data_IF_992090419866
#
_entry.id   IF_992090419866
#
_cell.length_a   1.000
_cell.length_b   1.000
_cell.length_c   1.000
_cell.angle_alpha   90.00
_cell.angle_beta   90.00
_cell.angle_gamma   90.00
#
_symmetry.space_group_name_H-M   'P 1'
#
loop_
_entity.id
_entity.type
_entity.pdbx_description
1 polymer ?
#
# COMPACT_ATOMS: atom_id res chain seq x y z
N UNK A 1 17.46 -13.37 1.00
CA UNK A 1 18.81 -14.13 0.78
C UNK A 1 19.24 -14.78 0.19
N UNK A 2 18.21 -16.20 -0.15
CA UNK A 2 18.42 -17.04 -0.89
C UNK A 2 17.68 -16.78 -2.46
N UNK A 3 16.49 -15.78 -2.81
CA UNK A 3 16.21 -15.24 -3.76
C UNK A 3 17.00 -14.14 -4.40
N UNK A 4 17.77 -13.65 -3.98
CA UNK A 4 18.89 -12.67 -3.97
C UNK A 4 20.38 -13.23 -4.39
N UNK A 5 20.56 -14.32 -4.03
CA UNK A 5 21.84 -15.16 -4.29
C UNK A 5 21.30 -15.52 -5.72
N UNK A 6 20.10 -16.37 -5.93
CA UNK A 6 19.92 -16.89 -7.19
C UNK A 6 19.88 -16.11 -8.43
N UNK A 7 19.04 -14.80 -7.95
CA UNK A 7 18.85 -13.42 -9.02
C UNK A 7 20.61 -13.66 -9.68
N UNK A 8 21.38 -12.95 -8.57
CA UNK A 8 22.43 -12.28 -8.45
C UNK A 8 23.69 -13.29 -9.75
N UNK A 9 23.48 -14.63 -9.08
CA UNK A 9 24.16 -15.84 -9.81
C UNK A 9 23.64 -16.30 -11.17
N UNK A 10 22.51 -15.79 -11.46
CA UNK A 10 21.98 -15.92 -12.89
C UNK A 10 22.06 -14.72 -13.64
N UNK A 11 22.05 -13.64 -12.97
CA UNK A 11 22.25 -12.27 -14.02
C UNK A 11 23.81 -12.29 -13.87
N UNK A 12 24.49 -13.17 -13.39
CA UNK A 12 26.35 -13.58 -13.53
C UNK A 12 26.21 -14.74 -14.96
N UNK A 13 25.62 -15.40 -14.63
CA UNK A 13 25.68 -16.48 -15.77
C UNK A 13 25.19 -16.22 -17.11
N UNK A 14 23.81 -15.55 -17.37
CA UNK A 14 23.44 -14.75 -18.52
C UNK A 14 24.46 -13.43 -19.32
N UNK A 15 25.39 -13.13 -18.37
CA UNK A 15 26.31 -12.18 -18.85
C UNK A 15 27.72 -13.41 -19.31
N UNK A 16 28.14 -14.60 -18.70
CA UNK A 16 29.28 -15.43 -19.22
C UNK A 16 28.47 -15.97 -20.29
N UNK A 17 27.01 -16.01 -21.07
CA UNK A 17 26.53 -16.74 -21.81
C UNK A 17 26.71 -15.59 -23.18
N UNK A 18 27.19 -14.24 -22.98
CA UNK A 18 27.11 -13.19 -24.12
C UNK A 18 28.72 -13.59 -24.34
N UNK A 19 29.60 -14.33 -23.34
CA UNK A 19 30.61 -14.16 -23.50
C UNK A 19 31.51 -14.93 -25.36
N UNK A 20 32.58 -14.39 -25.86
CA UNK A 20 33.17 -14.94 -27.31
C UNK A 20 33.66 -16.05 -26.47
N UNK A 21 33.35 -17.21 -27.04
CA UNK A 21 33.53 -18.68 -27.06
C UNK A 21 34.94 -19.04 -26.12
N UNK A 22 35.92 -18.12 -26.64
CA UNK A 22 37.55 -18.33 -26.18
C UNK A 22 37.75 -17.90 -24.42
N UNK A 23 36.75 -17.23 -24.08
CA UNK A 23 36.81 -16.31 -23.26
C UNK A 23 36.02 -17.36 -21.85
N UNK A 24 34.75 -18.05 -22.56
CA UNK A 24 33.87 -18.31 -22.15
C UNK A 24 34.44 -19.95 -21.61
N UNK A 25 35.28 -20.76 -22.25
CA UNK A 25 35.53 -21.91 -22.07
C UNK A 25 36.79 -21.83 -21.04
N UNK A 26 37.29 -20.68 -21.00
CA UNK A 26 38.10 -20.71 -19.80
C UNK A 26 38.00 -20.26 -18.37
N UNK A 27 36.86 -20.05 -18.53
CA UNK A 27 36.22 -18.89 -17.03
C UNK A 27 35.53 -19.77 -16.29
N UNK A 28 36.12 -20.44 -14.91
CA UNK A 28 35.86 -21.12 -13.75
C UNK A 28 34.55 -21.04 -12.96
N UNK A 29 33.53 -21.23 -13.43
CA UNK A 29 32.13 -21.04 -12.80
C UNK A 29 31.68 -21.39 -11.52
N UNK A 30 32.27 -22.56 -10.82
CA UNK A 30 32.13 -23.36 -9.64
C UNK A 30 32.38 -22.28 -8.75
N UNK A 31 32.88 -20.97 -8.42
CA UNK A 31 31.82 -20.13 -7.28
C UNK A 31 30.74 -20.14 -7.52
N UNK A 32 29.62 -19.91 -8.46
CA UNK A 32 28.46 -19.82 -8.74
C UNK A 32 27.43 -20.87 -8.49
N UNK A 33 28.28 -22.06 -8.79
CA UNK A 33 27.30 -23.21 -8.55
C UNK A 33 26.99 -23.94 -7.46
N UNK A 34 27.88 -23.85 -6.41
CA UNK A 34 27.16 -24.04 -4.51
C UNK A 34 27.61 -23.15 -4.25
N UNK A 35 26.23 -23.21 -2.95
CA UNK A 35 25.85 -22.66 -2.18
C UNK A 35 25.89 -20.95 -1.53
N UNK A 36 25.13 -20.21 -0.91
CA UNK A 36 25.53 -18.82 -1.14
C UNK A 36 26.09 -18.82 0.21
N UNK A 37 26.87 -17.76 -0.01
CA UNK A 37 28.74 -17.18 0.68
C UNK A 37 28.24 -17.40 2.14
N UNK A 38 28.72 -17.99 3.11
CA UNK A 38 28.48 -17.91 4.47
C UNK A 38 28.80 -16.92 5.12
N UNK A 39 29.57 -15.70 4.93
CA UNK A 39 29.81 -14.45 5.43
C UNK A 39 30.59 -13.37 4.23
N UNK A 40 30.39 -12.35 4.05
CA UNK A 40 31.41 -11.45 3.89
C UNK A 40 32.65 -11.57 3.27
N UNK A 41 33.24 -11.94 3.76
CA UNK A 41 35.10 -12.35 3.50
C UNK A 41 34.88 -13.53 2.81
N UNK A 42 34.27 -14.70 3.25
CA UNK A 42 34.63 -15.31 1.94
C UNK A 42 33.98 -14.70 0.47
N UNK A 43 32.71 -14.28 0.35
CA UNK A 43 32.34 -13.51 -0.60
C UNK A 43 33.10 -12.52 -1.49
N UNK A 44 33.97 -11.67 -0.51
CA UNK A 44 35.26 -10.60 -1.37
C UNK A 44 35.67 -11.62 -1.93
N UNK A 45 36.52 -12.46 -1.08
CA UNK A 45 37.36 -13.05 -1.15
C UNK A 45 37.21 -13.63 -2.85
N UNK A 46 36.43 -14.64 -2.89
CA UNK A 46 35.65 -15.37 -4.01
C UNK A 46 35.60 -14.59 -5.57
N UNK A 47 34.92 -13.30 -5.06
CA UNK A 47 34.53 -12.23 -5.81
C UNK A 47 36.01 -11.61 -6.45
N UNK A 48 36.76 -11.70 -5.60
CA UNK A 48 38.13 -11.21 -5.91
C UNK A 48 39.01 -11.61 -6.89
N UNK A 49 38.92 -13.53 -6.52
CA UNK A 49 40.14 -14.45 -7.07
C UNK A 49 39.29 -14.77 -8.65
N UNK A 50 37.61 -14.54 -9.08
CA UNK A 50 36.97 -14.30 -10.24
C UNK A 50 37.29 -13.35 -11.07
N UNK A 51 37.34 -12.08 -10.46
CA UNK A 51 37.53 -10.82 -11.01
C UNK A 51 39.25 -10.78 -11.51
N UNK A 52 39.66 -11.48 -10.91
CA UNK A 52 41.30 -11.11 -11.19
C UNK A 52 41.48 -12.29 -11.95
N UNK A 53 41.23 -13.38 -12.08
CA UNK A 53 41.11 -14.64 -13.11
C UNK A 53 40.16 -14.07 -14.76
N UNK A 54 39.65 -13.41 -14.25
CA UNK A 54 38.30 -12.78 -15.37
C UNK A 54 39.29 -11.84 -16.35
N UNK A 55 39.89 -10.59 -15.79
CA UNK A 55 40.89 -10.05 -16.15
C UNK A 55 42.14 -10.10 -16.84
N UNK A 56 42.69 -11.69 -16.10
CA UNK A 56 43.43 -11.85 -17.19
C UNK A 56 43.15 -12.57 -18.50
N UNK A 57 41.89 -13.27 -18.67
CA UNK A 57 41.44 -14.37 -19.28
C UNK A 57 40.81 -13.22 -20.33
N UNK A 58 40.32 -12.04 -19.87
CA UNK A 58 39.76 -10.94 -20.93
C UNK A 58 40.58 -10.12 -21.65
N UNK A 59 41.98 -9.71 -21.46
CA UNK A 59 42.64 -8.55 -21.22
C UNK A 59 42.78 -8.30 -22.63
N UNK A 60 42.46 -8.90 -23.68
CA UNK A 60 42.28 -8.36 -24.77
C UNK A 60 40.90 -7.87 -25.39
N UNK A 61 39.72 -7.93 -24.56
CA UNK A 61 38.33 -7.23 -24.64
C UNK A 61 38.19 -6.53 -23.85
N UNK A 62 38.66 -4.81 -24.08
CA UNK A 62 38.12 -4.16 -23.32
C UNK A 62 37.03 -4.00 -22.59
N UNK A 63 36.21 -4.30 -24.10
CA UNK A 63 34.33 -3.73 -23.71
C UNK A 63 33.74 -4.70 -22.43
N UNK A 64 33.90 -5.93 -22.79
CA UNK A 64 33.85 -7.23 -21.82
C UNK A 64 34.32 -6.87 -20.57
N UNK A 65 35.51 -6.24 -20.27
CA UNK A 65 35.94 -5.93 -18.90
C UNK A 65 35.30 -4.43 -18.07
N UNK A 66 34.89 -3.86 -19.02
CA UNK A 66 34.16 -2.57 -18.59
C UNK A 66 32.65 -2.74 -18.32
N UNK A 67 31.99 -4.09 -19.27
CA UNK A 67 30.68 -4.60 -18.79
C UNK A 67 31.30 -5.45 -17.44
N UNK A 68 31.58 -6.48 -17.17
CA UNK A 68 31.77 -6.91 -16.11
C UNK A 68 32.24 -6.18 -14.56
N UNK A 69 33.08 -5.06 -14.36
CA UNK A 69 33.13 -3.96 -13.71
C UNK A 69 31.86 -3.11 -13.33
N UNK A 70 30.87 -3.23 -13.80
CA UNK A 70 29.78 -2.91 -13.77
C UNK A 70 28.98 -3.64 -13.03
N UNK A 71 29.08 -5.11 -13.58
CA UNK A 71 28.41 -5.86 -13.01
C UNK A 71 29.34 -6.30 -11.20
N UNK A 72 30.28 -6.53 -11.20
CA UNK A 72 31.16 -6.46 -10.22
C UNK A 72 30.84 -5.47 -8.89
N UNK A 73 30.87 -3.98 -9.60
CA UNK A 73 30.67 -3.04 -8.35
C UNK A 73 28.72 -3.01 -8.23
N UNK A 74 27.83 -3.53 -8.78
CA UNK A 74 26.86 -3.73 -8.61
C UNK A 74 26.45 -4.47 -7.51
N UNK A 75 27.05 -6.11 -8.05
CA UNK A 75 26.96 -6.79 -6.56
C UNK A 75 27.42 -6.58 -5.36
N UNK A 76 29.00 -5.48 -5.26
CA UNK A 76 29.53 -5.83 -4.21
C UNK A 76 28.26 -4.40 -2.87
N UNK A 77 27.87 -3.81 -3.74
CA UNK A 77 27.28 -2.93 -3.11
C UNK A 77 25.41 -3.60 -2.87
N UNK A 78 25.14 -4.55 -3.48
CA UNK A 78 24.25 -5.26 -3.07
C UNK A 78 24.31 -6.40 -1.98
N UNK A 79 25.27 -6.99 -2.20
CA UNK A 79 25.95 -8.63 -1.00
C UNK A 79 26.95 -7.56 0.04
N UNK A 80 27.21 -7.02 0.10
CA UNK A 80 27.74 -6.10 0.79
C UNK A 80 27.09 -5.86 2.26
N UNK A 81 25.99 -5.08 1.90
CA UNK A 81 24.63 -4.93 2.70
C UNK A 81 24.07 -5.97 3.32
N UNK A 82 24.02 -7.39 2.61
CA UNK A 82 23.24 -8.21 2.98
C UNK A 82 24.20 -9.10 3.30
N UNK A 83 25.36 -9.36 3.90
CA UNK A 83 26.38 -10.43 4.75
C UNK A 83 26.53 -9.76 5.39
N UNK A 84 26.47 -8.26 5.84
CA UNK A 84 27.43 -7.03 6.86
C UNK A 84 26.58 -7.49 8.37
N UNK A 85 25.65 -8.39 8.27
CA UNK A 85 24.56 -8.57 9.97
C UNK A 85 23.78 -7.52 10.17
N UNK A 86 23.75 -6.35 9.48
CA UNK A 86 22.95 -5.03 9.71
C UNK A 86 21.85 -5.19 8.62
N UNK A 87 22.08 -5.77 7.03
CA UNK A 87 21.01 -6.24 6.64
C UNK A 87 20.16 -7.16 7.22
N UNK A 88 20.72 -7.71 7.85
CA UNK A 88 19.85 -8.82 8.44
C UNK A 88 18.99 -8.43 9.43
N UNK A 89 19.81 -7.44 10.12
CA UNK A 89 19.09 -7.04 11.46
C UNK A 89 17.67 -5.92 10.89
N UNK A 90 18.11 -4.82 9.74
CA UNK A 90 17.33 -4.28 8.72
C UNK A 90 16.23 -4.94 8.48
N UNK A 91 16.44 -6.03 7.83
CA UNK A 91 15.38 -6.90 7.38
C UNK A 91 14.58 -7.74 8.26
N UNK A 92 14.98 -8.08 9.49
CA UNK A 92 14.16 -8.79 10.35
C UNK A 92 13.69 -7.44 11.25
N UNK A 93 14.14 -6.34 11.26
CA UNK A 93 13.20 -5.03 11.58
C UNK A 93 11.86 -4.75 10.78
N UNK A 94 12.60 -4.87 9.60
CA UNK A 94 11.25 -4.10 8.52
C UNK A 94 10.22 -5.66 8.66
N UNK A 95 10.98 -6.82 8.76
CA UNK A 95 9.69 -7.94 8.50
C UNK A 95 9.10 -7.71 10.22
N UNK A 96 8.88 -7.81 11.66
CA UNK A 96 8.94 -7.42 12.56
C UNK A 96 8.16 -5.96 12.53
N UNK A 97 8.36 -5.02 12.05
CA UNK A 97 7.63 -4.01 12.11
C UNK A 97 6.64 -4.10 10.53
N UNK A 98 6.50 -4.64 9.55
CA UNK A 98 5.81 -4.57 8.58
C UNK A 98 4.71 -5.86 9.02
N UNK A 99 4.98 -7.25 9.67
CA UNK A 99 3.84 -8.38 9.81
C UNK A 99 3.96 -8.61 11.18
N UNK A 100 4.61 -8.50 12.48
CA UNK A 100 4.09 -8.73 13.86
C UNK A 100 3.97 -7.78 14.26
N UNK A 101 4.69 -6.65 14.37
CA UNK A 101 4.04 -5.26 14.70
C UNK A 101 2.18 -4.93 15.34
N UNK A 102 1.76 -4.76 16.02
CA UNK A 102 0.08 -4.46 15.77
C UNK A 102 -0.28 -3.10 15.54
N UNK A 103 -0.66 -3.31 14.66
CA UNK A 103 -1.19 -1.51 14.39
C UNK A 103 -2.11 -0.72 15.59
N UNK A 104 -0.91 -0.18 16.09
CA UNK A 104 -1.83 0.83 16.86
C UNK A 104 -2.60 1.76 16.23
N UNK A 105 -3.60 2.14 16.07
CA UNK A 105 -4.89 2.82 15.48
C UNK A 105 -5.04 4.17 16.73
N UNK A 106 -4.74 4.75 17.08
CA UNK A 106 -4.90 5.72 18.05
C UNK A 106 -6.22 6.59 17.62
N UNK A 107 -7.27 6.15 18.60
CA UNK A 107 -8.30 7.51 18.59
C UNK A 107 -8.39 8.49 19.49
N UNK A 108 -7.35 9.13 19.56
CA UNK A 108 -7.51 10.06 20.29
C UNK A 108 -8.83 11.21 20.93
N UNK A 109 -8.91 11.59 20.09
CA UNK A 109 -10.41 12.26 19.72
C UNK A 109 -11.45 11.76 18.62
N UNK A 110 -12.37 11.78 18.96
CA UNK A 110 -13.70 11.07 18.55
C UNK A 110 -14.65 11.71 17.16
N UNK A 111 -14.16 11.74 15.94
CA UNK A 111 -14.10 12.60 14.88
C UNK A 111 -15.58 11.46 14.54
N UNK A 112 -16.84 11.87 15.00
CA UNK A 112 -18.06 11.46 14.35
C UNK A 112 -18.42 11.72 12.67
N UNK A 113 -18.82 10.70 12.26
CA UNK A 113 -19.62 11.51 10.54
C UNK A 113 -20.62 12.18 10.57
N UNK A 114 -20.99 13.46 10.55
CA UNK A 114 -21.96 14.24 10.71
C UNK A 114 -23.06 13.50 8.98
N UNK A 115 -24.28 12.91 10.06
CA UNK A 115 -25.18 12.93 8.85
C UNK A 115 -25.14 13.85 7.23
N UNK A 116 -24.99 15.24 7.56
CA UNK A 116 -24.85 15.96 6.29
C UNK A 116 -23.58 16.14 5.97
N UNK A 117 -22.75 15.95 4.98
CA UNK A 117 -21.23 16.77 4.58
C UNK A 117 -21.66 17.92 3.46
N UNK A 118 -20.69 18.50 3.85
CA UNK A 118 -21.26 19.89 2.79
C UNK A 118 -19.98 19.28 1.77
N UNK A 119 -19.97 19.11 0.61
CA UNK A 119 -19.10 18.94 -0.15
C UNK A 119 -17.67 20.01 -1.03
N UNK A 120 -18.59 21.16 -0.84
CA UNK A 120 -17.38 22.42 -0.78
C UNK A 120 -16.37 22.37 0.42
N UNK A 121 -16.78 22.12 1.25
CA UNK A 121 -16.07 22.31 2.64
C UNK A 121 -14.84 21.36 2.22
N UNK A 122 -15.12 20.09 2.21
CA UNK A 122 -14.59 19.10 2.29
C UNK A 122 -13.51 19.09 1.12
N UNK A 123 -13.94 19.68 -0.23
CA UNK A 123 -12.99 19.68 -1.13
C UNK A 123 -11.48 20.62 -1.22
N UNK A 124 -12.24 21.93 -0.06
CA UNK A 124 -11.18 22.53 0.26
C UNK A 124 -10.88 22.50 0.77
N UNK A 125 -11.10 21.79 1.80
CA UNK A 125 -9.79 20.83 3.12
C UNK A 125 -9.28 20.60 2.37
N UNK A 126 -9.23 19.37 1.72
CA UNK A 126 -8.53 18.56 0.65
C UNK A 126 -7.44 19.29 0.08
N UNK A 127 -7.71 20.40 -0.62
CA UNK A 127 -6.83 21.03 -1.35
C UNK A 127 -5.73 21.69 -0.59
N UNK A 128 -6.57 22.45 0.50
CA UNK A 128 -5.61 23.01 1.77
C UNK A 128 -4.83 21.88 2.63
N UNK A 129 -5.19 21.00 2.81
CA UNK A 129 -3.99 19.94 3.16
C UNK A 129 -3.16 19.84 2.08
N UNK A 130 -3.23 19.35 0.59
CA UNK A 130 -2.05 19.27 -0.61
C UNK A 130 -1.42 20.47 -0.23
N UNK A 131 -1.62 21.72 -0.29
CA UNK A 131 -0.80 22.77 -0.56
C UNK A 131 0.18 22.97 0.42
N UNK A 132 -0.54 22.53 1.69
CA UNK A 132 0.85 22.87 3.01
C UNK A 132 0.76 21.47 3.27
N UNK A 133 2.44 20.85 3.26
CA UNK A 133 2.82 20.10 3.89
C UNK A 133 3.25 20.02 4.82
N UNK A 134 2.36 19.71 6.36
CA UNK A 134 2.69 19.23 7.78
C UNK A 134 2.32 20.82 8.17
N UNK A 135 1.63 20.29 9.66
CA UNK A 135 1.83 20.62 10.87
C UNK A 135 0.69 20.51 11.33
N UNK A 136 0.53 19.86 12.37
CA UNK A 136 -0.75 19.21 13.30
C UNK A 136 -2.02 20.58 13.55
N UNK A 137 -3.14 20.42 13.24
CA UNK A 137 -3.97 21.24 13.32
C UNK A 137 -5.38 20.33 13.51
N UNK A 138 -6.11 20.11 14.46
CA UNK A 138 -7.16 19.58 14.86
C UNK A 138 -8.23 19.65 14.30
N UNK A 139 -8.16 20.55 13.30
CA UNK A 139 -9.35 20.80 12.12
C UNK A 139 -9.52 19.76 11.12
N UNK A 140 -8.17 19.31 10.71
CA UNK A 140 -7.92 18.20 9.53
C UNK A 140 -8.30 16.79 9.93
N UNK A 141 -8.60 16.55 11.23
CA UNK A 141 -9.08 15.61 11.38
C UNK A 141 -10.42 14.93 11.02
N UNK A 142 -11.36 15.93 10.75
CA UNK A 142 -12.70 15.63 10.54
C UNK A 142 -12.82 15.32 8.95
N UNK A 143 -12.05 15.62 8.22
CA UNK A 143 -12.00 15.74 6.64
C UNK A 143 -11.61 14.16 7.11
N UNK A 144 -10.55 13.55 7.72
CA UNK A 144 -10.04 11.97 7.28
C UNK A 144 -11.08 11.01 7.28
N UNK A 145 -12.21 11.46 8.21
CA UNK A 145 -13.43 10.11 9.02
C UNK A 145 -14.25 10.47 7.26
N UNK A 146 -14.33 11.88 6.92
CA UNK A 146 -15.50 11.82 5.50
C UNK A 146 -14.51 10.96 4.23
N UNK A 147 -13.33 11.05 4.32
CA UNK A 147 -12.45 10.61 3.32
C UNK A 147 -12.57 9.11 3.67
N UNK A 148 -12.51 8.44 4.75
CA UNK A 148 -12.39 6.81 5.19
C UNK A 148 -13.86 6.76 4.62
N UNK A 149 -14.97 7.54 4.74
CA UNK A 149 -16.32 7.08 3.80
C UNK A 149 -16.54 6.61 2.54
N UNK A 150 -15.69 7.52 2.00
CA UNK A 150 -16.08 7.81 0.75
C UNK A 150 -14.99 7.14 -0.05
N UNK A 151 -13.77 6.74 0.41
CA UNK A 151 -12.99 5.57 0.26
C UNK A 151 -13.43 4.22 0.37
N UNK A 152 -14.14 3.81 1.47
CA UNK A 152 -15.13 2.61 1.26
C UNK A 152 -16.02 2.68 0.74
N UNK A 153 -16.33 3.43 0.28
CA UNK A 153 -17.90 3.78 -0.96
C UNK A 153 -16.86 3.57 -2.14
N UNK A 154 -15.92 3.89 -2.71
CA UNK A 154 -14.93 3.83 -4.10
C UNK A 154 -15.69 5.05 -4.54
N UNK A 155 -16.05 6.14 -3.95
CA UNK A 155 -16.62 7.36 -4.46
C UNK A 155 -15.85 8.64 -5.08
N UNK A 156 -15.50 8.64 -5.78
CA UNK A 156 -14.77 9.66 -6.40
C UNK A 156 -15.63 11.09 -6.14
N UNK A 157 -15.23 12.14 -5.41
CA UNK A 157 -16.15 13.36 -5.30
C UNK A 157 -16.02 14.03 -6.49
N UNK A 158 -14.81 14.04 -7.44
CA UNK A 158 -14.82 14.59 -8.65
C UNK A 158 -15.29 14.28 -10.05
N UNK A 159 -15.56 12.55 -9.67
CA UNK A 159 -16.58 11.77 -10.66
C UNK A 159 -18.00 12.34 -10.08
N UNK A 160 -18.59 12.21 -8.93
CA UNK A 160 -19.77 13.28 -8.26
C UNK A 160 -19.88 14.69 -9.00
N UNK A 161 -18.86 15.05 -8.77
CA UNK A 161 -19.08 16.69 -9.56
C UNK A 161 -19.39 17.09 -11.10
N UNK A 162 -18.93 16.37 -11.33
CA UNK A 162 -18.78 15.88 -13.18
C UNK A 162 -20.89 15.70 -13.61
N UNK A 163 -20.58 14.50 -12.55
CA UNK A 163 -22.27 14.25 -13.17
C UNK A 163 -23.76 15.16 -12.01
N UNK A 164 -23.71 15.60 -11.05
CA UNK A 164 -24.64 16.49 -10.39
C UNK A 164 -25.66 16.62 -11.11
N UNK A 165 -25.24 17.57 -12.31
CA UNK A 165 -25.81 17.85 -13.43
C UNK A 165 -26.85 16.85 -14.29
N UNK A 166 -26.66 15.71 -13.77
CA UNK A 166 -27.24 14.32 -14.67
C UNK A 166 -27.81 13.43 -13.92
N UNK A 167 -29.16 13.78 -13.12
CA UNK A 167 -30.12 12.75 -12.01
C UNK A 167 -29.86 11.27 -12.37
N UNK A 168 -30.35 10.82 -13.34
CA UNK A 168 -29.76 9.39 -13.43
C UNK A 168 -28.65 8.92 -13.14
N UNK A 169 -27.32 9.40 -13.77
CA UNK A 169 -26.28 9.05 -13.47
C UNK A 169 -25.60 9.27 -12.20
N UNK A 170 -26.11 10.44 -11.77
CA UNK A 170 -25.81 10.92 -9.75
C UNK A 170 -26.35 9.90 -9.36
N UNK A 171 -27.78 9.23 -9.35
CA UNK A 171 -28.35 8.38 -8.60
C UNK A 171 -27.73 6.84 -9.10
N UNK A 172 -26.65 6.54 -10.16
CA UNK A 172 -26.84 5.18 -10.15
C UNK A 172 -25.56 5.31 -9.52
N UNK A 173 -24.51 6.11 -9.42
CA UNK A 173 -23.08 6.29 -9.01
C UNK A 173 -23.54 6.43 -7.42
N UNK A 174 -24.17 7.21 -6.95
CA UNK A 174 -24.46 6.79 -5.40
C UNK A 174 -24.74 5.78 -5.17
N UNK A 175 -26.17 4.71 -5.53
CA UNK A 175 -26.57 3.71 -4.83
C UNK A 175 -25.60 2.58 -5.22
N UNK A 176 -24.36 2.65 -6.17
CA UNK A 176 -23.10 1.82 -6.24
C UNK A 176 -21.99 2.31 -4.99
N UNK A 177 -22.17 3.60 -4.77
CA UNK A 177 -21.12 3.47 -3.30
C UNK A 177 -22.06 2.91 -2.24
N UNK A 178 -23.63 3.25 -2.11
CA UNK A 178 -24.41 2.90 -0.95
C UNK A 178 -23.84 1.80 -0.80
N UNK A 179 -23.83 0.55 -1.59
CA UNK A 179 -24.00 -0.70 -1.56
C UNK A 179 -23.00 -1.09 -1.25
N UNK A 180 -21.45 -0.53 -1.53
CA UNK A 180 -20.15 -1.15 -1.43
C UNK A 180 -20.18 -0.75 -0.30
N UNK A 181 -20.19 0.26 0.24
CA UNK A 181 -20.07 0.98 1.58
C UNK A 181 -20.85 -0.19 2.37
N UNK A 182 -22.25 -0.27 2.69
CA UNK A 182 -22.94 -1.40 3.28
C UNK A 182 -22.25 -3.04 3.65
N UNK A 183 -21.84 -2.82 2.09
CA UNK A 183 -21.47 -4.61 2.52
C UNK A 183 -20.35 -4.76 3.24
N UNK A 184 -18.92 -3.46 3.12
CA UNK A 184 -17.90 -3.27 3.81
C UNK A 184 -17.94 -2.79 5.40
N UNK A 185 -19.20 -2.36 5.41
CA UNK A 185 -19.41 -2.29 6.57
C UNK A 185 -19.73 -3.45 7.84
N UNK A 186 -20.95 -3.95 6.90
CA UNK A 186 -21.66 -4.45 7.84
C UNK A 186 -21.05 -5.97 8.41
N UNK A 187 -19.88 -6.41 8.13
CA UNK A 187 -19.18 -7.68 8.81
C UNK A 187 -18.76 -7.42 9.55
N UNK A 188 -18.14 -5.93 10.00
CA UNK A 188 -17.57 -5.25 11.32
C UNK A 188 -18.85 -4.93 12.30
N UNK A 189 -19.96 -4.87 11.72
CA UNK A 189 -21.04 -4.57 12.63
C UNK A 189 -21.46 -5.34 13.44
N UNK A 190 -21.65 -5.27 14.60
CA UNK A 190 -22.15 -6.29 15.51
C UNK A 190 -23.64 -6.27 16.03
N UNK A 191 -24.59 -5.86 15.63
CA UNK A 191 -25.95 -6.20 15.39
C UNK A 191 -27.25 -6.74 14.35
N UNK A 192 -28.13 -5.95 14.29
CA UNK A 192 -28.85 -6.18 12.96
C UNK A 192 -28.10 -5.20 12.13
N UNK A 193 -28.18 -6.15 10.77
CA UNK A 193 -27.25 -5.26 9.70
C UNK A 193 -28.06 -3.74 9.07
N UNK A 194 -26.94 -3.08 8.73
CA UNK A 194 -27.58 -1.47 8.45
C UNK A 194 -27.45 -1.90 7.06
N UNK A 195 -28.55 -0.86 6.42
CA UNK A 195 -28.15 -0.21 5.11
C UNK A 195 -27.65 1.18 5.10
N UNK A 196 -26.90 1.56 4.21
CA UNK A 196 -26.05 2.81 4.41
C UNK A 196 -26.28 3.23 2.88
N UNK A 197 -26.96 4.45 3.02
CA UNK A 197 -27.54 5.20 1.87
C UNK A 197 -27.19 6.97 1.65
N UNK A 198 -26.33 7.20 0.78
CA UNK A 198 -25.62 8.17 0.15
C UNK A 198 -26.58 9.12 -0.93
N UNK A 199 -26.97 10.00 -0.30
CA UNK A 199 -28.04 11.06 -0.95
C UNK A 199 -27.08 12.46 -1.29
N UNK A 200 -26.97 12.34 -2.45
CA UNK A 200 -27.16 13.80 -2.97
C UNK A 200 -28.46 14.78 -3.21
N UNK A 201 -28.51 15.98 -2.53
CA UNK A 201 -28.81 17.04 -1.92
C UNK A 201 -28.64 18.74 -2.43
N UNK A 202 -29.53 19.62 -2.57
CA UNK A 202 -29.06 20.83 -3.39
C UNK A 202 -28.28 21.40 -2.37
N UNK A 203 -27.43 22.11 -3.19
CA UNK A 203 -26.60 23.06 -1.98
C UNK A 203 -24.88 21.92 -1.62
N UNK A 204 -24.81 21.39 -2.40
CA UNK A 204 -23.18 20.53 -2.78
C UNK A 204 -23.24 19.39 -1.01
N UNK A 205 -24.61 19.30 -0.57
CA UNK A 205 -24.62 18.36 0.76
C UNK A 205 -24.92 17.12 0.36
N UNK A 206 -24.01 15.99 1.02
CA UNK A 206 -24.22 14.33 1.01
C UNK A 206 -24.63 14.43 2.28
N UNK A 207 -25.60 13.66 1.70
CA UNK A 207 -26.83 12.91 3.10
C UNK A 207 -26.05 11.52 3.66
N UNK A 208 -25.58 11.11 4.54
CA UNK A 208 -25.80 9.71 5.12
C UNK A 208 -26.79 9.33 5.48
N UNK A 209 -27.64 8.51 4.90
CA UNK A 209 -28.72 7.81 5.72
C UNK A 209 -28.91 6.84 5.89
N UNK A 210 -29.14 6.11 7.11
CA UNK A 210 -29.06 4.63 7.89
C UNK A 210 -30.14 4.46 8.07
N UNK A 211 -30.56 3.31 7.46
CA UNK A 211 -31.26 2.02 8.12
C UNK A 211 -31.28 0.78 8.58
N UNK A 212 -32.21 0.29 9.45
CA UNK A 212 -31.54 -1.36 10.37
C UNK A 212 -32.77 -1.92 9.04
N UNK A 213 -31.73 -3.23 8.94
CA UNK A 213 -32.36 -4.46 7.62
C UNK A 213 -32.65 -5.31 9.56
N UNK A 214 -33.82 -6.04 8.99
CA UNK A 214 -33.88 -6.83 9.73
C UNK A 214 -33.70 -7.98 9.07
N UNK A 215 -33.70 -9.53 9.90
CA UNK A 215 -33.55 -10.84 9.01
C UNK A 215 -34.20 -11.16 7.75
N UNK A 216 -35.66 -10.95 8.05
CA UNK A 216 -36.24 -11.25 6.83
C UNK A 216 -36.39 -9.78 5.66
N UNK A 217 -35.15 -9.29 5.68
CA UNK A 217 -35.35 -7.88 4.66
C UNK A 217 -35.45 -6.78 4.81
N UNK A 218 -36.69 -6.73 6.05
CA UNK A 218 -37.70 -5.56 6.15
C UNK A 218 -36.45 -4.59 6.72
N UNK A 219 -36.74 -3.30 6.06
CA UNK A 219 -36.10 -2.33 6.58
C UNK A 219 -37.03 -0.99 7.45
N UNK A 220 -36.32 -0.96 7.94
CA UNK A 220 -36.91 0.00 9.55
C UNK A 220 -36.00 1.09 9.65
N UNK A 221 -36.59 2.30 10.61
CA UNK A 221 -35.74 2.76 10.94
C UNK A 221 -34.82 4.04 10.33
N UNK A 222 -35.69 4.27 9.27
CA UNK A 222 -34.92 5.09 8.07
C UNK A 222 -34.85 6.34 8.32
N UNK A 223 -33.48 6.90 8.30
CA UNK A 223 -33.56 8.54 9.20
C UNK A 223 -31.82 8.90 8.43
N UNK A 224 -31.61 9.99 9.14
CA UNK A 224 -30.17 10.41 8.67
C UNK A 224 -29.21 10.17 10.05
N UNK A 225 -28.11 9.80 9.71
CA UNK A 225 -26.84 9.53 10.79
C UNK A 225 -26.61 10.51 11.68
N UNK A 226 -27.06 11.66 11.66
CA UNK A 226 -27.26 12.81 13.11
C UNK A 226 -28.24 12.78 13.86
N UNK A 227 -29.39 11.46 13.38
CA UNK A 227 -30.38 11.74 14.12
C UNK A 227 -30.31 10.16 14.74
N UNK A 228 -29.61 9.46 14.94
CA UNK A 228 -29.09 8.14 15.77
C UNK A 228 -28.57 8.87 17.11
N UNK A 229 -28.67 8.03 17.68
CA UNK A 229 -28.04 7.44 19.00
C UNK A 229 -26.59 7.99 19.16
N UNK A 230 -25.73 8.83 20.01
CA UNK A 230 -24.73 9.31 20.02
C UNK A 230 -23.87 7.77 19.87
N UNK A 231 -24.57 6.97 20.59
CA UNK A 231 -23.42 5.71 20.92
C UNK A 231 -23.09 4.82 19.46
N UNK A 232 -24.65 4.82 18.77
CA UNK A 232 -24.41 4.68 17.37
C UNK A 232 -23.18 5.56 16.00
N UNK A 233 -23.47 6.74 16.63
CA UNK A 233 -22.90 7.63 15.44
C UNK A 233 -21.08 7.45 15.66
N UNK A 234 -20.94 7.36 17.25
CA UNK A 234 -19.74 6.67 17.52
C UNK A 234 -19.30 5.46 16.84
N UNK A 235 -19.75 4.35 16.68
CA UNK A 235 -19.58 3.11 16.60
C UNK A 235 -19.55 2.81 15.02
N UNK A 236 -20.53 3.40 14.00
CA UNK A 236 -20.60 3.88 12.77
C UNK A 236 -19.09 4.73 12.46
N UNK A 237 -18.88 5.93 13.02
CA UNK A 237 -17.36 6.11 12.56
C UNK A 237 -16.36 5.85 13.14
N UNK A 238 -16.28 4.82 13.98
CA UNK A 238 -15.31 3.70 14.12
C UNK A 238 -14.92 2.58 13.40
N UNK A 239 -15.92 2.01 13.38
CA UNK A 239 -16.34 1.10 11.82
C UNK A 239 -15.55 1.71 10.57
N UNK A 240 -16.03 2.70 10.12
CA UNK A 240 -16.01 3.70 8.80
C UNK A 240 -14.39 3.44 9.17
N UNK A 241 -13.57 4.45 9.97
CA UNK A 241 -11.96 4.16 10.14
C UNK A 241 -11.59 3.09 9.97
N UNK A 242 -11.99 2.28 10.92
CA UNK A 242 -11.25 1.10 10.96
C UNK A 242 -11.00 -0.02 9.64
N UNK A 243 -12.16 -0.24 8.90
CA UNK A 243 -12.49 -0.93 7.69
C UNK A 243 -11.61 -0.16 7.14
N UNK A 244 -11.40 1.16 6.63
CA UNK A 244 -10.68 1.95 5.69
C UNK A 244 -9.28 1.66 5.86
N UNK A 245 -8.34 1.75 7.81
CA UNK A 245 -7.15 1.04 7.74
C UNK A 245 -6.99 0.25 7.19
N UNK A 246 -8.03 -0.92 7.35
CA UNK A 246 -7.53 -2.55 7.22
C UNK A 246 -7.29 -2.70 5.71
N UNK A 247 -8.50 -2.15 4.96
CA UNK A 247 -8.35 -2.26 3.34
C UNK A 247 -6.85 -1.60 3.05
N UNK A 248 -6.57 -0.97 3.66
CA UNK A 248 -5.12 0.27 3.16
C UNK A 248 -4.28 -1.03 3.35
N UNK A 249 -4.39 -1.38 4.62
CA UNK A 249 -3.06 -2.36 4.80
C UNK A 249 -2.88 -3.90 4.06
N UNK A 250 -3.85 -4.31 3.40
CA UNK A 250 -4.22 -5.14 2.67
C UNK A 250 -3.53 -5.52 1.58
N UNK A 251 -4.05 -3.86 0.42
CA UNK A 251 -3.44 -3.30 -0.82
C UNK A 251 -2.24 -3.34 -0.52
N UNK A 252 -1.55 -3.14 0.05
CA UNK A 252 -0.13 -3.02 0.64
C UNK A 252 0.98 -4.27 0.87
N UNK A 253 -0.06 -4.73 0.92
CA UNK A 253 0.74 -6.48 1.21
C UNK A 253 0.03 -7.06 0.08
N UNK A 254 -0.18 -6.84 -1.00
CA UNK A 254 -0.71 -7.13 -2.25
C UNK A 254 0.02 -6.82 -3.53
N UNK A 255 1.05 -5.77 -3.03
CA UNK A 255 1.98 -5.09 -4.09
C UNK A 255 3.43 -5.59 -3.54
#
# INVERSE_FOLDING_TARGET
GLNSWENFTKEILEFLDTLPNHIRIQINTKLFDDSVPKNQETFDRGMAEFSNEFHVIAIQEPKVIEEWEKIYHKSENQFSNLLSGESQKIALHNFIAAELHPRFVYFSDYKKIYGNINLNEYLRKEKEEREHSIEFVEEFDKAETVRNLFYLAELDIKELDEVKGQPSKCIKLLNTASNRLTKKLNPAWKGDPIHVDLRYNPGNIMSVVISDVHKDGTITNTGLLNRRAEGFKWTFSFIVNFAAETQRSELKEAI
#
